data_IF_499702542609
#
_entry.id   IF_499702542609
#
_cell.length_a   1.000
_cell.length_b   1.000
_cell.length_c   1.000
_cell.angle_alpha   90.00
_cell.angle_beta   90.00
_cell.angle_gamma   90.00
#
_symmetry.space_group_name_H-M   'P 1'
#
loop_
_entity.id
_entity.type
_entity.pdbx_description
1 polymer ?
#
# COMPACT_ATOMS: atom_id res chain seq x y z
N UNK A 1 10.99 -82.97 -23.53
CA UNK A 1 10.70 -82.54 -22.48
C UNK A 1 10.65 -81.11 -22.40
N UNK A 2 9.34 -80.49 -23.20
CA UNK A 2 8.20 -80.21 -22.32
C UNK A 2 8.90 -78.72 -21.21
N UNK A 3 8.72 -77.93 -22.00
CA UNK A 3 6.73 -76.98 -21.67
C UNK A 3 6.94 -75.70 -20.80
N UNK A 4 6.87 -74.62 -21.50
CA UNK A 4 6.31 -73.58 -20.67
C UNK A 4 6.62 -72.71 -20.06
N UNK A 5 7.18 -71.38 -20.52
CA UNK A 5 6.72 -70.25 -19.48
C UNK A 5 4.96 -70.18 -18.81
N UNK A 6 5.56 -70.03 -17.29
CA UNK A 6 4.43 -68.91 -16.63
C UNK A 6 4.98 -68.08 -15.64
N UNK A 7 4.66 -66.69 -16.13
CA UNK A 7 4.24 -65.59 -15.78
C UNK A 7 4.38 -64.34 -14.76
N UNK A 8 3.93 -62.87 -14.15
CA UNK A 8 5.00 -62.44 -13.76
C UNK A 8 4.37 -61.37 -12.64
N UNK A 9 5.86 -60.74 -12.18
CA UNK A 9 5.11 -60.43 -11.10
C UNK A 9 4.92 -58.67 -11.77
N UNK A 10 3.71 -58.45 -11.53
CA UNK A 10 3.45 -57.19 -11.86
C UNK A 10 3.39 -56.81 -10.11
N UNK A 11 4.27 -54.80 -10.57
CA UNK A 11 3.77 -54.38 -9.12
C UNK A 11 3.49 -52.47 -9.71
N UNK A 12 2.75 -52.24 -10.90
CA UNK A 12 2.18 -50.85 -10.66
C UNK A 12 2.84 -49.89 -9.87
N UNK A 13 3.15 -48.58 -10.49
CA UNK A 13 3.82 -47.66 -10.59
C UNK A 13 2.89 -46.72 -11.54
N UNK A 14 1.89 -47.14 -11.86
CA UNK A 14 0.13 -46.11 -12.07
C UNK A 14 0.92 -44.90 -12.73
N UNK A 15 1.08 -44.76 -13.75
CA UNK A 15 1.64 -43.17 -14.86
C UNK A 15 0.40 -43.63 -15.27
N UNK A 16 -0.80 -42.46 -15.15
CA UNK A 16 -2.08 -42.10 -15.78
C UNK A 16 -1.39 -42.47 -17.51
N UNK A 17 -2.60 -43.58 -18.03
CA UNK A 17 -2.85 -44.37 -19.47
C UNK A 17 -3.36 -43.30 -20.05
N UNK A 18 -2.55 -42.74 -20.82
CA UNK A 18 -3.04 -40.87 -22.13
C UNK A 18 -3.46 -42.26 -22.76
N UNK A 19 -4.48 -42.60 -22.84
CA UNK A 19 -4.92 -43.06 -24.48
C UNK A 19 -5.04 -42.37 -25.28
N UNK A 20 -4.16 -42.08 -26.09
CA UNK A 20 -4.27 -40.61 -27.25
C UNK A 20 -5.57 -41.32 -27.93
N UNK A 21 -6.92 -40.85 -28.07
CA UNK A 21 -7.94 -41.02 -28.64
C UNK A 21 -8.20 -40.37 -30.29
N UNK A 22 -8.15 -41.21 -31.28
CA UNK A 22 -8.23 -40.79 -32.48
C UNK A 22 -9.15 -40.11 -32.36
N UNK A 23 -9.56 -38.31 -32.94
CA UNK A 23 -10.70 -37.81 -32.65
C UNK A 23 -11.76 -39.03 -33.99
N UNK A 24 -12.81 -39.22 -33.08
CA UNK A 24 -13.71 -39.87 -33.85
C UNK A 24 -14.78 -39.47 -35.17
N UNK A 25 -14.61 -39.78 -36.40
CA UNK A 25 -15.00 -39.67 -37.17
C UNK A 25 -16.34 -39.24 -37.17
N UNK A 26 -17.41 -38.79 -36.73
CA UNK A 26 -18.38 -37.64 -36.44
C UNK A 26 -18.26 -36.71 -38.02
N UNK A 27 -18.62 -36.98 -38.98
CA UNK A 27 -18.67 -36.39 -40.43
C UNK A 27 -19.79 -35.31 -39.65
N UNK A 28 -19.12 -33.85 -39.40
CA UNK A 28 -20.15 -33.07 -39.09
C UNK A 28 -20.80 -32.54 -40.28
N UNK A 29 -22.52 -33.26 -40.28
CA UNK A 29 -23.62 -32.41 -40.80
C UNK A 29 -23.39 -30.92 -41.38
N UNK A 30 -24.17 -30.86 -42.59
CA UNK A 30 -23.20 -29.86 -43.29
C UNK A 30 -24.06 -28.65 -42.62
N UNK A 31 -24.93 -28.60 -42.04
CA UNK A 31 -25.84 -27.95 -41.04
C UNK A 31 -25.31 -26.96 -40.39
N UNK A 32 -23.76 -27.83 -40.00
CA UNK A 32 -22.99 -27.26 -38.45
C UNK A 32 -21.85 -26.27 -38.86
N UNK A 33 -21.74 -26.66 -40.83
CA UNK A 33 -20.13 -25.91 -41.28
C UNK A 33 -20.94 -25.22 -41.86
N UNK A 34 -21.86 -23.83 -41.81
CA UNK A 34 -22.18 -22.97 -42.00
C UNK A 34 -22.73 -21.66 -40.89
N UNK A 35 -22.63 -22.25 -39.44
CA UNK A 35 -22.67 -21.50 -38.38
C UNK A 35 -21.18 -21.75 -37.45
N UNK A 36 -19.87 -21.01 -37.82
CA UNK A 36 -18.80 -20.77 -36.88
C UNK A 36 -19.21 -20.64 -35.65
N UNK A 37 -18.55 -21.23 -34.62
CA UNK A 37 -18.84 -21.20 -33.26
C UNK A 37 -18.47 -19.62 -32.91
N UNK A 38 -17.85 -19.11 -33.35
CA UNK A 38 -17.19 -17.31 -33.40
C UNK A 38 -18.78 -17.00 -33.88
N UNK A 39 -19.12 -16.10 -34.29
CA UNK A 39 -19.83 -15.37 -35.18
C UNK A 39 -19.03 -14.48 -35.66
N UNK A 40 -19.03 -14.81 -37.20
CA UNK A 40 -18.09 -13.94 -38.45
C UNK A 40 -18.75 -12.42 -37.80
N UNK A 41 -18.25 -11.42 -37.92
CA UNK A 41 -18.01 -10.27 -37.95
C UNK A 41 -18.60 -9.69 -38.93
N UNK A 42 -19.51 -9.90 -39.62
CA UNK A 42 -20.06 -9.17 -40.98
C UNK A 42 -20.34 -7.58 -40.35
N UNK A 43 -19.44 -6.89 -40.58
CA UNK A 43 -19.84 -5.72 -40.79
C UNK A 43 -20.54 -4.91 -41.44
N UNK A 44 -21.81 -4.52 -40.73
CA UNK A 44 -23.06 -3.99 -41.55
C UNK A 44 -22.67 -2.46 -41.97
N UNK A 45 -22.52 -2.56 -43.14
CA UNK A 45 -22.38 -0.76 -43.89
C UNK A 45 -24.00 -0.14 -43.19
N UNK A 46 -23.51 0.93 -42.15
CA UNK A 46 -24.77 1.83 -42.30
C UNK A 46 -25.82 1.79 -41.10
N UNK A 47 -25.47 1.63 -40.16
CA UNK A 47 -27.33 1.85 -39.16
C UNK A 47 -27.15 0.72 -37.99
N UNK A 48 -27.25 1.57 -36.63
CA UNK A 48 -26.46 1.29 -35.78
C UNK A 48 -28.07 0.52 -34.85
N UNK A 49 -27.74 -0.68 -34.56
CA UNK A 49 -29.13 -1.37 -33.85
C UNK A 49 -29.74 -1.13 -32.50
N UNK A 50 -30.82 -0.87 -32.31
CA UNK A 50 -31.46 -0.35 -31.13
C UNK A 50 -30.78 -1.30 -29.76
N UNK A 51 -30.60 -2.38 -30.28
CA UNK A 51 -29.82 -3.51 -29.07
C UNK A 51 -28.75 -3.08 -28.51
N UNK A 52 -27.48 -2.40 -29.59
CA UNK A 52 -26.12 -1.76 -29.18
C UNK A 52 -26.27 -0.59 -29.06
N UNK A 53 -27.58 0.31 -29.41
CA UNK A 53 -28.18 1.72 -28.62
C UNK A 53 -28.42 1.40 -27.39
N UNK A 54 -29.06 0.01 -26.73
CA UNK A 54 -29.11 -0.50 -25.21
C UNK A 54 -27.93 -0.30 -24.26
N UNK A 55 -27.37 -1.37 -24.99
CA UNK A 55 -26.22 -1.52 -24.11
C UNK A 55 -25.27 -0.26 -24.35
N UNK A 56 -25.13 1.02 -24.78
CA UNK A 56 -24.35 2.04 -25.21
C UNK A 56 -25.21 3.13 -24.30
N UNK A 57 -26.62 2.77 -23.57
CA UNK A 57 -27.24 3.46 -22.92
C UNK A 57 -26.94 3.13 -21.69
N UNK A 58 -26.07 2.32 -20.52
CA UNK A 58 -26.34 2.03 -19.35
C UNK A 58 -24.98 2.74 -19.09
N UNK A 59 -24.49 3.84 -19.44
CA UNK A 59 -23.46 4.75 -19.39
C UNK A 59 -23.73 6.10 -18.50
N UNK A 60 -24.56 6.45 -17.73
CA UNK A 60 -25.24 7.40 -17.47
C UNK A 60 -24.50 8.61 -16.11
N UNK A 61 -23.33 8.19 -16.39
CA UNK A 61 -22.47 8.94 -15.45
C UNK A 61 -20.75 9.35 -16.58
N UNK A 62 -21.15 10.11 -17.31
CA UNK A 62 -20.90 11.12 -17.86
C UNK A 62 -19.54 11.54 -17.74
N UNK A 63 -18.54 10.60 -18.19
CA UNK A 63 -17.26 10.89 -18.22
C UNK A 63 -16.34 9.94 -19.19
N UNK A 64 -16.64 10.12 -20.59
CA UNK A 64 -15.77 9.94 -21.36
C UNK A 64 -14.01 9.55 -20.72
N UNK A 65 -13.26 9.02 -20.24
CA UNK A 65 -12.07 9.15 -19.83
C UNK A 65 -11.21 8.54 -21.03
N UNK A 66 -11.56 9.06 -22.45
CA UNK A 66 -10.52 8.06 -23.24
C UNK A 66 -10.70 6.81 -23.85
N UNK A 67 -9.94 6.05 -24.10
CA UNK A 67 -9.19 4.71 -24.28
C UNK A 67 -8.83 4.58 -22.84
N UNK A 68 -9.02 4.46 -21.76
CA UNK A 68 -7.93 4.78 -20.49
C UNK A 68 -9.36 4.47 -19.34
N UNK A 69 -9.23 3.05 -18.99
CA UNK A 69 -10.64 2.62 -18.11
C UNK A 69 -10.22 3.34 -16.26
N UNK A 70 -10.88 3.20 -15.56
CA UNK A 70 -10.85 4.00 -14.49
C UNK A 70 -9.47 3.49 -13.27
N UNK A 71 -9.50 1.83 -13.93
CA UNK A 71 -8.11 1.34 -13.47
C UNK A 71 -7.18 2.11 -13.88
N UNK A 72 -6.45 2.57 -14.45
CA UNK A 72 -5.81 3.15 -15.04
C UNK A 72 -5.44 4.74 -14.25
N UNK A 73 -6.41 5.50 -14.56
CA UNK A 73 -6.29 7.00 -13.82
C UNK A 73 -5.88 6.51 -12.25
N UNK A 74 -6.66 5.88 -11.63
CA UNK A 74 -6.90 5.02 -9.94
C UNK A 74 -5.16 5.23 -9.66
N UNK A 75 -4.49 4.01 -10.70
CA UNK A 75 -3.10 3.68 -10.40
C UNK A 75 -2.02 4.89 -10.51
N UNK A 76 -2.36 5.91 -11.63
CA UNK A 76 -1.28 7.00 -12.04
C UNK A 76 -1.71 7.74 -10.71
N UNK A 77 -2.87 8.30 -10.10
CA UNK A 77 -3.33 8.87 -9.46
C UNK A 77 -2.81 8.66 -7.88
N UNK A 78 -2.73 7.18 -7.43
CA UNK A 78 -2.28 6.91 -6.37
C UNK A 78 -0.40 6.86 -6.44
N UNK A 79 0.07 6.38 -7.92
CA UNK A 79 1.35 6.20 -8.07
C UNK A 79 1.89 7.72 -7.74
N UNK A 80 1.45 9.40 -8.46
CA UNK A 80 2.42 10.17 -8.55
C UNK A 80 1.80 11.16 -7.05
N UNK A 81 0.29 10.97 -6.52
CA UNK A 81 0.28 11.24 -5.47
C UNK A 81 1.42 11.29 -4.66
N UNK A 82 2.49 10.26 -4.34
CA UNK A 82 3.52 9.72 -3.70
C UNK A 82 4.87 10.99 -3.86
N UNK A 83 4.57 11.57 -4.65
CA UNK A 83 5.51 12.33 -4.56
C UNK A 83 6.18 13.40 -3.63
N UNK A 84 5.04 14.02 -3.81
CA UNK A 84 4.90 15.10 -2.31
C UNK A 84 5.39 14.56 -1.30
N UNK A 85 4.80 14.04 -0.82
CA UNK A 85 4.86 13.56 1.30
C UNK A 85 5.97 12.66 0.89
N UNK A 86 6.48 11.95 -0.22
CA UNK A 86 7.92 11.28 -0.26
C UNK A 86 8.76 12.59 0.30
N UNK A 87 9.09 14.00 -0.55
CA UNK A 87 9.69 14.62 -0.20
C UNK A 87 9.14 15.34 1.34
N UNK A 88 8.32 15.39 1.54
CA UNK A 88 7.86 15.71 3.00
C UNK A 88 8.93 14.27 4.04
N UNK A 89 8.58 13.48 3.55
CA UNK A 89 8.89 12.56 4.60
C UNK A 89 10.49 12.79 4.51
N UNK A 90 11.53 12.95 3.39
CA UNK A 90 12.77 13.35 3.51
C UNK A 90 12.81 14.54 4.33
N UNK A 91 12.38 15.61 4.68
CA UNK A 91 12.43 16.20 5.23
C UNK A 91 11.93 15.86 7.03
N UNK A 92 10.67 15.19 7.13
CA UNK A 92 10.56 14.84 8.31
C UNK A 92 11.77 13.55 9.09
N UNK A 93 12.00 13.12 8.18
CA UNK A 93 13.27 12.47 8.80
C UNK A 93 14.43 12.94 9.52
N UNK A 94 15.08 13.62 8.27
CA UNK A 94 15.82 14.77 8.63
C UNK A 94 15.74 15.40 9.62
N UNK A 95 14.70 16.21 10.22
CA UNK A 95 14.50 16.67 11.41
C UNK A 95 14.14 16.23 12.57
N UNK A 96 13.74 15.22 12.58
CA UNK A 96 12.98 14.26 13.98
C UNK A 96 13.99 13.10 13.88
N UNK A 97 14.95 12.71 13.17
CA UNK A 97 16.12 11.67 13.53
C UNK A 97 17.69 12.13 13.04
N UNK A 98 17.75 12.66 11.63
CA UNK A 98 19.02 12.70 11.32
C UNK A 98 19.78 13.89 11.85
N UNK A 99 19.22 14.98 12.14
CA UNK A 99 19.60 15.99 12.78
C UNK A 99 19.69 15.70 14.21
N UNK A 100 18.90 15.19 15.13
CA UNK A 100 19.02 15.21 16.57
C UNK A 100 20.48 14.03 16.53
N UNK A 101 20.50 13.06 15.99
CA UNK A 101 21.39 11.76 15.61
C UNK A 101 23.03 12.84 15.73
N UNK A 102 23.07 13.43 14.24
CA UNK A 102 24.13 14.27 14.69
C UNK A 102 24.59 15.34 15.39
N UNK A 103 23.25 15.91 15.87
CA UNK A 103 23.99 17.35 16.89
C UNK A 103 23.82 16.32 18.48
N UNK A 104 23.18 15.66 18.83
CA UNK A 104 22.79 14.66 20.22
C UNK A 104 22.81 15.63 20.89
N UNK A 105 21.64 16.42 20.60
CA UNK A 105 20.97 17.68 21.47
C UNK A 105 19.72 17.93 20.86
N UNK A 106 18.54 17.37 22.00
CA UNK A 106 17.41 18.05 21.39
C UNK A 106 17.28 19.79 20.86
N UNK A 107 17.52 20.46 22.36
CA UNK A 107 17.64 21.98 22.09
C UNK A 107 18.65 22.31 20.75
N UNK A 108 18.91 21.83 20.28
CA UNK A 108 19.93 22.06 19.07
C UNK A 108 19.10 21.96 18.18
N UNK A 109 18.76 20.82 18.11
CA UNK A 109 17.81 20.06 17.41
C UNK A 109 16.76 21.03 16.83
N UNK A 110 16.23 21.32 17.85
CA UNK A 110 14.58 22.48 17.94
C UNK A 110 14.82 23.81 17.05
N UNK A 111 16.33 24.18 16.80
CA UNK A 111 16.61 25.22 15.86
C UNK A 111 16.12 24.70 14.08
N UNK A 112 16.68 23.88 14.44
CA UNK A 112 16.97 23.46 12.36
C UNK A 112 15.53 23.04 12.76
N UNK A 113 14.96 22.65 13.27
CA UNK A 113 13.16 22.07 13.56
C UNK A 113 12.14 23.58 13.06
N UNK A 114 12.92 24.43 13.75
CA UNK A 114 12.08 25.78 13.49
C UNK A 114 12.56 26.49 12.04
N UNK A 115 13.31 26.05 11.79
CA UNK A 115 14.14 26.57 10.15
C UNK A 115 13.39 26.06 9.44
N UNK A 116 13.06 24.87 9.36
CA UNK A 116 12.12 24.02 8.57
C UNK A 116 10.76 23.94 8.22
N UNK A 117 10.17 24.24 9.39
CA UNK A 117 8.88 24.57 9.51
C UNK A 117 7.98 25.37 8.86
N UNK A 118 8.61 26.39 8.09
CA UNK A 118 7.74 27.29 6.82
C UNK A 118 7.76 26.56 5.88
N UNK A 119 8.60 25.62 5.38
CA UNK A 119 8.30 25.01 3.93
C UNK A 119 7.53 24.01 4.15
N UNK A 120 6.66 23.57 4.76
CA UNK A 120 6.02 22.17 4.75
C UNK A 120 4.60 22.43 5.92
N UNK A 121 5.01 23.23 6.98
CA UNK A 121 3.79 24.00 7.83
C UNK A 121 3.28 24.69 7.24
N UNK A 122 3.26 25.79 6.11
CA UNK A 122 2.41 26.95 6.11
C UNK A 122 0.60 26.41 5.82
N UNK A 123 0.04 27.14 6.11
CA UNK A 123 -1.23 26.93 5.60
C UNK A 123 -1.55 26.71 4.22
N UNK A 124 -0.90 27.08 3.46
CA UNK A 124 -1.24 26.62 2.25
C UNK A 124 -1.02 24.72 1.54
N UNK A 125 0.95 25.16 2.22
CA UNK A 125 1.75 24.39 2.06
C UNK A 125 1.35 22.60 2.73
N UNK A 126 0.95 22.49 3.67
CA UNK A 126 0.39 21.34 4.48
C UNK A 126 -1.14 20.81 4.09
N UNK A 127 -1.60 21.77 3.27
CA UNK A 127 -2.68 20.75 2.74
C UNK A 127 -2.37 20.32 1.47
N UNK A 128 -2.06 21.06 0.73
CA UNK A 128 -1.61 20.80 -0.66
C UNK A 128 -0.24 19.93 -1.03
N UNK A 129 0.76 19.66 -0.25
CA UNK A 129 1.49 19.05 -0.48
C UNK A 129 2.09 18.08 1.05
N UNK A 130 0.94 17.72 1.48
CA UNK A 130 0.73 16.45 2.34
C UNK A 130 -0.46 16.12 2.60
N UNK A 131 -1.56 16.79 2.92
CA UNK A 131 -2.76 16.47 3.63
C UNK A 131 -3.39 15.78 2.38
N UNK A 132 -3.82 16.73 1.09
CA UNK A 132 -4.23 15.85 -0.47
C UNK A 132 -3.87 15.08 -0.95
N UNK A 133 -2.17 15.21 -1.42
CA UNK A 133 -1.62 13.97 -1.81
C UNK A 133 -2.07 12.80 -0.89
N UNK A 134 -1.48 12.84 0.54
CA UNK A 134 -1.86 11.63 1.42
C UNK A 134 -3.28 10.80 1.22
N UNK A 135 -4.30 11.57 1.48
CA UNK A 135 -5.20 10.99 1.31
C UNK A 135 -5.74 11.03 0.00
N UNK A 136 -5.15 11.59 -1.25
CA UNK A 136 -5.56 10.76 -2.44
C UNK A 136 -4.78 9.53 -2.70
N UNK A 137 -3.90 9.18 -2.14
CA UNK A 137 -3.14 7.69 -2.17
C UNK A 137 -3.89 6.83 -1.53
N UNK A 138 -4.41 6.93 -0.25
CA UNK A 138 -5.12 6.24 0.28
C UNK A 138 -6.40 5.60 -0.64
N UNK A 139 -7.12 6.90 -0.79
CA UNK A 139 -8.00 6.72 -1.21
C UNK A 139 -8.06 6.20 -2.43
N UNK A 140 -7.08 6.25 -3.76
CA UNK A 140 -7.18 5.61 -5.15
C UNK A 140 -6.32 4.46 -4.89
N UNK A 141 -5.62 4.09 -3.98
CA UNK A 141 -5.43 2.98 -3.00
C UNK A 141 -6.42 1.93 -2.84
N UNK A 142 -7.30 1.84 -2.09
CA UNK A 142 -8.89 1.66 -1.45
C UNK A 142 -9.91 1.26 -2.75
N UNK A 143 -10.21 2.10 -3.70
CA UNK A 143 -10.91 2.58 -4.95
C UNK A 143 -10.37 1.30 -5.57
N UNK A 144 -9.16 1.15 -5.74
CA UNK A 144 -8.62 0.33 -6.69
C UNK A 144 -8.53 -1.69 -6.45
N UNK A 145 -8.90 -1.57 -4.81
CA UNK A 145 -9.30 -2.81 -4.27
C UNK A 145 -10.54 -3.47 -4.78
N UNK A 146 -11.14 -2.46 -4.24
CA UNK A 146 -12.95 -2.67 -4.77
C UNK A 146 -13.25 -2.68 -6.11
N UNK A 147 -12.48 -1.88 -7.31
CA UNK A 147 -12.46 -1.70 -8.56
C UNK A 147 -12.53 -3.22 -9.16
N UNK A 148 -10.77 -3.50 -8.48
CA UNK A 148 -10.46 -5.04 -8.58
C UNK A 148 -11.75 -6.33 -8.32
N UNK A 149 -12.02 -5.94 -7.13
CA UNK A 149 -13.24 -6.99 -6.85
C UNK A 149 -14.58 -6.60 -7.59
N UNK A 150 -14.98 -5.80 -8.09
CA UNK A 150 -15.91 -5.33 -8.89
C UNK A 150 -16.28 -6.61 -10.77
N UNK A 151 -14.75 -5.68 -10.55
CA UNK A 151 -14.29 -6.53 -11.98
C UNK A 151 -14.11 -8.18 -12.09
N UNK A 152 -13.89 -8.39 -10.61
CA UNK A 152 -13.86 -10.44 -10.22
C UNK A 152 -15.46 -11.20 -10.69
N UNK A 153 -15.99 -9.67 -9.62
CA UNK A 153 -17.36 -10.06 -9.24
C UNK A 153 -18.21 -10.42 -11.08
N UNK A 154 -17.67 -9.38 -11.97
CA UNK A 154 -18.65 -9.28 -13.29
C UNK A 154 -17.63 -10.51 -13.99
N UNK A 155 -17.00 -11.10 -14.35
CA UNK A 155 -15.95 -11.74 -14.79
C UNK A 155 -16.44 -13.46 -14.30
N UNK A 156 -17.16 -13.65 -13.24
CA UNK A 156 -17.59 -14.59 -12.46
C UNK A 156 -19.47 -14.90 -12.93
N UNK A 157 -19.87 -13.70 -13.65
CA UNK A 157 -21.36 -13.73 -13.34
C UNK A 157 -22.05 -13.39 -12.02
N UNK A 158 -21.34 -13.19 -11.15
CA UNK A 158 -22.23 -13.03 -10.00
C UNK A 158 -23.12 -11.83 -9.65
N UNK A 159 -24.20 -12.39 -9.68
CA UNK A 159 -25.15 -11.30 -9.16
C UNK A 159 -26.07 -11.59 -8.30
N UNK A 160 -26.72 -12.52 -7.56
CA UNK A 160 -26.80 -12.30 -6.02
C UNK A 160 -25.58 -12.09 -4.85
N UNK A 161 -26.55 -11.97 -3.55
CA UNK A 161 -25.32 -11.78 -2.48
C UNK A 161 -24.56 -13.42 -2.26
N UNK A 162 -25.28 -14.35 -2.46
CA UNK A 162 -24.68 -15.53 -2.01
C UNK A 162 -23.43 -15.91 -2.90
N UNK A 163 -23.34 -15.73 -4.33
CA UNK A 163 -22.34 -15.82 -5.21
C UNK A 163 -21.68 -14.50 -5.18
N UNK A 164 -22.19 -13.62 -4.61
CA UNK A 164 -20.68 -12.82 -4.77
C UNK A 164 -20.23 -12.81 -3.26
N UNK A 165 -20.53 -14.02 -2.37
CA UNK A 165 -19.75 -14.48 -0.99
C UNK A 165 -18.87 -15.33 -1.16
N UNK A 166 -19.29 -15.84 -2.31
CA UNK A 166 -17.85 -17.76 -2.91
C UNK A 166 -16.98 -17.26 -3.08
N UNK A 167 -17.16 -15.86 -4.29
CA UNK A 167 -15.85 -15.45 -4.58
C UNK A 167 -15.01 -15.10 -3.48
N UNK A 168 -13.89 -15.29 -3.90
CA UNK A 168 -12.47 -14.77 -2.86
C UNK A 168 -12.57 -13.08 -3.26
N UNK A 169 -11.60 -12.36 -2.25
CA UNK A 169 -11.20 -10.76 -2.28
C UNK A 169 -10.15 -11.01 -3.04
N UNK A 170 -9.86 -9.88 -4.16
CA UNK A 170 -8.34 -10.11 -3.96
C UNK A 170 -7.13 -9.85 -3.27
N UNK A 171 -6.30 -10.63 -3.64
CA UNK A 171 -4.98 -10.96 -2.66
C UNK A 171 -4.21 -9.82 -1.92
N UNK A 172 -4.21 -9.80 -1.01
CA UNK A 172 -3.81 -8.72 -0.32
C UNK A 172 -1.99 -8.10 -0.30
N UNK A 173 -1.39 -7.84 -0.72
CA UNK A 173 -0.06 -7.45 -1.43
C UNK A 173 0.36 -6.73 -0.37
N UNK A 174 1.68 -7.68 0.13
CA UNK A 174 2.54 -7.07 1.84
C UNK A 174 2.80 -5.69 2.02
N UNK A 175 2.86 -5.09 0.63
CA UNK A 175 2.76 -3.21 0.75
C UNK A 175 1.44 -2.68 1.28
N UNK A 176 0.29 -3.31 0.58
CA UNK A 176 -1.05 -3.09 1.00
C UNK A 176 -1.46 -3.18 2.13
N UNK A 177 -0.69 -4.42 2.66
CA UNK A 177 -1.09 -4.52 4.32
C UNK A 177 -0.79 -3.86 5.22
N UNK A 178 1.33 -3.36 5.01
CA UNK A 178 1.74 -2.47 5.64
C UNK A 178 0.71 -1.00 5.59
N UNK A 179 0.48 -0.45 4.35
CA UNK A 179 -0.50 0.72 4.60
C UNK A 179 -1.22 0.60 4.76
N UNK A 180 -1.95 -0.43 5.35
CA UNK A 180 -3.92 -0.50 5.85
C UNK A 180 -2.99 -0.34 7.38
N UNK A 181 -1.91 -1.15 8.03
CA UNK A 181 -1.31 -0.96 9.23
C UNK A 181 -1.02 0.28 9.40
N UNK A 182 -0.08 1.31 8.43
CA UNK A 182 0.15 2.89 9.06
C UNK A 182 -0.61 3.56 8.66
N UNK A 183 -2.23 3.56 8.41
CA UNK A 183 -2.86 4.38 8.23
C UNK A 183 -3.23 4.75 9.58
N UNK A 184 -3.83 3.88 10.98
CA UNK A 184 -3.78 3.73 12.02
C UNK A 184 -2.90 4.67 12.86
N UNK A 185 -1.78 3.98 12.53
CA UNK A 185 -0.79 4.71 13.46
C UNK A 185 0.05 6.04 13.00
N UNK A 186 -0.04 6.43 11.30
CA UNK A 186 0.15 7.90 11.24
C UNK A 186 -1.41 8.50 11.74
N UNK A 187 -1.97 8.46 11.62
CA UNK A 187 -3.52 9.15 12.21
C UNK A 187 -3.33 9.72 13.70
N UNK A 188 -2.92 8.31 14.19
CA UNK A 188 -2.95 9.05 15.77
C UNK A 188 -1.25 9.86 15.66
N UNK A 189 -0.39 9.78 15.06
CA UNK A 189 0.53 10.88 15.10
C UNK A 189 0.35 11.93 14.45
N UNK A 190 -0.18 12.18 13.52
CA UNK A 190 -0.92 13.02 12.80
C UNK A 190 -2.19 14.12 13.96
N UNK A 191 -2.60 13.27 14.58
CA UNK A 191 -4.05 13.77 15.92
C UNK A 191 -3.01 13.92 16.91
N UNK A 192 -2.15 13.67 17.16
CA UNK A 192 -1.64 14.33 18.28
C UNK A 192 -0.77 14.87 18.44
N UNK A 193 0.17 15.48 17.16
CA UNK A 193 0.94 16.47 16.70
C UNK A 193 0.32 17.45 16.07
N UNK A 194 -0.74 17.54 15.82
CA UNK A 194 -1.25 18.42 14.85
C UNK A 194 -3.00 18.67 15.00
N UNK A 195 -3.53 18.53 15.23
CA UNK A 195 -4.86 17.73 15.43
C UNK A 195 -5.37 18.40 16.60
N UNK A 196 -4.96 17.74 17.82
CA UNK A 196 -5.19 18.65 18.98
C UNK A 196 -4.65 19.11 19.59
N UNK A 197 -3.74 19.98 19.10
CA UNK A 197 -3.25 21.55 19.37
C UNK A 197 -4.07 22.13 18.84
N UNK A 198 -3.68 22.20 17.87
CA UNK A 198 -4.85 23.10 17.21
C UNK A 198 -6.42 23.36 17.72
N UNK A 199 -7.06 22.38 18.34
CA UNK A 199 -8.21 21.96 18.98
C UNK A 199 -7.82 22.27 20.38
N UNK A 200 -6.94 22.08 21.26
CA UNK A 200 -6.99 22.39 22.63
C UNK A 200 -6.50 24.08 22.44
N UNK A 201 -5.47 24.68 21.69
CA UNK A 201 -4.70 25.94 22.01
C UNK A 201 -5.17 27.05 20.73
N UNK A 202 -6.11 26.27 19.79
CA UNK A 202 -5.72 27.12 18.64
C UNK A 202 -4.65 27.07 17.40
N UNK A 203 -3.63 26.75 17.61
CA UNK A 203 -2.34 26.49 17.02
C UNK A 203 -1.62 24.79 17.20
N UNK A 204 -0.53 24.73 16.24
CA UNK A 204 0.68 23.74 16.74
C UNK A 204 1.71 24.10 16.62
N UNK A 205 2.68 25.50 16.87
CA UNK A 205 3.59 26.27 17.14
C UNK A 205 4.51 25.65 18.01
N UNK A 206 3.86 25.52 19.57
CA UNK A 206 4.36 24.60 20.82
C UNK A 206 5.11 23.27 20.78
N UNK A 207 4.64 22.83 19.05
CA UNK A 207 4.86 21.56 18.93
C UNK A 207 6.09 21.32 18.89
N UNK A 208 6.97 21.28 19.39
CA UNK A 208 8.77 20.72 19.29
C UNK A 208 8.94 19.59 19.74
N UNK A 209 10.42 19.19 19.64
CA UNK A 209 11.01 17.45 20.01
C UNK A 209 10.88 17.94 21.16
N UNK A 210 10.42 18.22 22.41
CA UNK A 210 10.70 18.89 23.71
C UNK A 210 9.30 18.02 23.73
N UNK A 211 8.43 18.67 23.18
CA UNK A 211 6.74 18.36 23.53
C UNK A 211 7.00 16.64 23.28
N UNK A 212 7.50 15.93 21.94
CA UNK A 212 7.52 14.33 21.83
C UNK A 212 8.55 13.49 23.14
N UNK A 213 9.78 14.57 23.46
CA UNK A 213 10.59 13.85 24.94
C UNK A 213 9.49 13.72 26.05
N UNK A 214 8.83 14.64 26.11
CA UNK A 214 8.49 14.88 27.21
C UNK A 214 7.12 13.79 27.24
N UNK A 215 6.45 13.69 26.27
CA UNK A 215 5.37 12.38 25.84
C UNK A 215 6.09 11.12 26.16
N UNK A 216 7.45 11.01 25.97
CA UNK A 216 8.36 9.73 25.95
C UNK A 216 8.35 9.44 27.47
N UNK A 217 8.64 10.52 28.38
CA UNK A 217 8.89 10.62 29.76
C UNK A 217 7.36 10.11 29.92
N UNK A 218 6.41 11.01 29.83
CA UNK A 218 5.54 10.46 30.58
C UNK A 218 4.65 9.27 30.50
N UNK A 219 4.93 8.62 29.01
CA UNK A 219 4.21 7.70 28.89
C UNK A 219 5.10 6.36 27.88
N UNK A 220 6.70 5.87 28.75
CA UNK A 220 7.58 5.34 28.02
C UNK A 220 6.75 3.80 27.43
N UNK A 221 6.42 3.05 27.81
CA UNK A 221 5.92 2.09 27.47
C UNK A 221 5.05 2.30 25.69
N UNK A 222 3.89 3.04 26.04
CA UNK A 222 3.13 3.44 24.70
C UNK A 222 3.82 4.44 24.10
N UNK A 223 4.80 5.23 24.21
CA UNK A 223 5.22 5.99 23.37
C UNK A 223 6.73 5.35 22.84
N UNK A 224 7.49 4.37 23.28
CA UNK A 224 8.30 3.38 22.70
C UNK A 224 7.99 2.22 21.72
N UNK A 225 6.71 1.87 21.80
CA UNK A 225 6.34 0.91 21.04
C UNK A 225 5.71 1.24 20.10
N UNK A 226 4.48 2.69 20.43
CA UNK A 226 3.82 3.21 19.06
C UNK A 226 4.96 3.84 18.01
N UNK A 227 6.04 3.83 18.16
CA UNK A 227 6.64 5.14 17.41
C UNK A 227 7.64 3.96 17.01
N UNK A 228 8.35 3.07 17.65
CA UNK A 228 8.98 1.90 16.89
C UNK A 228 7.78 1.01 15.74
N UNK A 229 6.67 0.84 16.21
CA UNK A 229 5.68 0.25 15.23
C UNK A 229 5.46 1.45 13.52
N UNK A 230 5.49 2.56 14.61
CA UNK A 230 5.06 3.57 13.06
C UNK A 230 6.24 3.64 12.30
N UNK A 231 7.50 3.95 13.12
CA UNK A 231 8.52 3.94 11.73
C UNK A 231 8.99 2.76 11.87
N UNK A 232 8.88 1.69 12.11
CA UNK A 232 9.26 0.16 11.31
C UNK A 232 8.14 -0.03 10.36
N UNK A 233 6.60 0.30 10.29
CA UNK A 233 5.43 -0.18 9.57
C UNK A 233 5.85 1.12 8.43
N UNK A 234 6.25 1.80 8.43
CA UNK A 234 6.46 2.97 7.60
C UNK A 234 7.50 2.74 6.56
N UNK A 235 8.77 2.99 7.35
CA UNK A 235 9.99 2.11 6.40
C UNK A 235 9.66 1.21 5.84
N UNK A 236 9.22 0.06 6.32
CA UNK A 236 9.12 -1.02 5.52
C UNK A 236 8.34 -0.32 4.04
N UNK A 237 7.25 0.07 4.38
CA UNK A 237 6.16 0.41 3.85
C UNK A 237 6.59 1.36 2.74
N UNK A 238 7.75 2.37 3.14
CA UNK A 238 8.01 3.51 2.11
C UNK A 238 9.21 2.99 0.61
N UNK A 239 10.02 1.76 1.66
CA UNK A 239 11.12 0.98 0.71
C UNK A 239 10.49 -0.08 -0.08
N UNK A 240 9.73 -0.51 0.03
CA UNK A 240 9.09 -1.69 -0.62
C UNK A 240 7.88 -1.22 -1.55
N UNK A 241 8.01 0.19 -1.43
CA UNK A 241 6.62 1.17 -2.10
C UNK A 241 7.77 1.16 -3.45
N UNK A 242 8.57 2.04 -3.00
CA UNK A 242 9.84 3.00 -4.15
C UNK A 242 10.31 1.56 -4.70
N UNK A 243 10.96 0.38 -4.00
CA UNK A 243 11.22 -0.87 -5.21
C UNK A 243 9.99 -0.88 -5.89
N UNK A 244 8.96 -1.32 -5.85
CA UNK A 244 7.61 -1.61 -6.82
C UNK A 244 7.17 -0.62 -7.84
N UNK A 245 7.74 1.07 -7.70
CA UNK A 245 7.57 2.13 -7.98
C UNK A 245 9.10 2.26 -9.79
N UNK A 246 9.93 1.77 -9.03
CA UNK A 246 11.56 1.68 -9.93
C UNK A 246 11.31 0.51 -10.66
N UNK A 247 10.16 -0.55 -10.27
CA UNK A 247 10.39 -1.64 -11.32
C UNK A 247 11.40 -2.50 -10.77
N UNK A 248 11.88 -2.80 -9.41
CA UNK A 248 12.88 -3.24 -8.29
C UNK A 248 12.32 -4.20 -7.72
N UNK A 249 11.01 -4.67 -7.82
CA UNK A 249 10.49 -5.82 -6.61
C UNK A 249 10.60 -7.02 -7.37
N UNK A 250 10.88 -8.04 -6.37
CA UNK A 250 10.88 -9.36 -6.57
C UNK A 250 9.52 -9.95 -7.63
N UNK A 251 8.67 -9.35 -7.43
CA UNK A 251 7.72 -10.02 -8.15
C UNK A 251 7.73 -9.25 -9.75
N UNK A 252 8.32 -8.44 -9.94
CA UNK A 252 8.70 -7.52 -11.47
C UNK A 252 9.94 -8.42 -12.25
N UNK A 253 10.60 -8.93 -11.78
CA UNK A 253 12.13 -10.06 -12.44
C UNK A 253 11.25 -10.55 -13.52
N UNK A 254 12.08 -9.98 -15.12
CA UNK A 254 11.38 -11.13 -16.07
C UNK A 254 11.51 -12.23 -16.19
N UNK A 255 10.99 -12.87 -16.85
CA UNK A 255 10.35 -14.65 -16.80
C UNK A 255 12.11 -14.98 -17.71
N UNK A 256 12.37 -13.68 -18.96
CA UNK A 256 13.32 -14.13 -19.68
C UNK A 256 14.78 -14.11 -18.58
N UNK A 257 14.94 -13.38 -17.47
CA UNK A 257 15.90 -13.22 -16.92
C UNK A 257 17.07 -14.63 -16.51
N UNK A 258 18.19 -14.97 -16.78
CA UNK A 258 18.78 -15.68 -16.04
C UNK A 258 19.17 -15.73 -14.58
N UNK A 259 19.11 -17.08 -14.35
CA UNK A 259 19.42 -16.89 -12.60
C UNK A 259 17.81 -16.37 -11.75
N UNK A 260 16.80 -15.95 -12.73
CA UNK A 260 15.52 -15.55 -11.83
C UNK A 260 15.44 -15.61 -10.64
N UNK A 261 15.53 -17.12 -9.97
CA UNK A 261 15.73 -17.17 -8.81
C UNK A 261 16.48 -16.52 -7.89
N UNK A 262 17.98 -16.87 -8.00
CA UNK A 262 19.34 -16.42 -7.43
C UNK A 262 19.12 -14.12 -7.59
N UNK A 263 18.14 -13.91 -8.68
CA UNK A 263 18.05 -12.48 -8.88
C UNK A 263 16.94 -11.89 -7.99
N UNK A 264 15.07 -12.66 -7.89
CA UNK A 264 14.92 -12.72 -7.13
C UNK A 264 14.89 -12.13 -5.84
N UNK A 265 15.73 -13.37 -5.25
CA UNK A 265 16.52 -13.30 -4.07
C UNK A 265 17.35 -12.54 -3.22
N UNK A 266 17.99 -12.16 -4.29
CA UNK A 266 19.08 -10.91 -4.03
C UNK A 266 18.22 -9.35 -3.83
N UNK A 267 17.44 -9.40 -4.78
CA UNK A 267 16.42 -7.86 -4.78
C UNK A 267 15.61 -7.72 -3.45
N UNK A 268 15.22 -9.27 -2.77
CA UNK A 268 14.29 -9.22 -1.51
C UNK A 268 15.01 -8.52 -0.57
N UNK A 269 16.61 -9.55 -0.37
CA UNK A 269 17.64 -9.01 0.70
C UNK A 269 17.92 -7.76 0.58
N UNK A 270 18.14 -6.99 -0.47
CA UNK A 270 18.34 -5.52 -0.82
C UNK A 270 17.15 -5.06 -0.47
N UNK A 271 16.07 -4.99 -0.31
CA UNK A 271 14.70 -3.82 -0.02
C UNK A 271 15.02 -4.39 1.44
N UNK A 272 14.93 -5.55 2.08
CA UNK A 272 14.63 -5.62 3.32
C UNK A 272 16.10 -5.52 4.18
N UNK A 273 16.76 -4.97 4.09
CA UNK A 273 18.14 -4.65 4.31
C UNK A 273 18.07 -2.93 4.29
N UNK A 274 17.62 -2.62 3.31
CA UNK A 274 17.33 -1.19 3.41
C UNK A 274 16.34 -0.43 3.76
N UNK A 275 15.12 -1.40 3.95
CA UNK A 275 14.52 -0.97 5.20
C UNK A 275 15.02 -1.02 6.51
N UNK A 276 15.60 -1.89 7.06
CA UNK A 276 16.26 -2.04 8.17
C UNK A 276 17.25 -1.35 8.34
N UNK A 277 18.26 -0.59 7.62
CA UNK A 277 19.01 0.48 7.70
C UNK A 277 17.80 1.70 7.77
N UNK A 278 17.41 1.90 7.11
CA UNK A 278 16.23 3.01 7.25
C UNK A 278 15.29 3.33 8.69
N UNK A 279 14.78 2.24 9.16
CA UNK A 279 14.43 2.31 10.43
C UNK A 279 15.05 2.08 11.25
N UNK A 280 16.91 1.62 11.27
CA UNK A 280 17.35 1.89 12.44
C UNK A 280 18.26 3.14 12.49
N UNK A 281 17.98 3.94 11.08
CA UNK A 281 18.83 5.04 11.02
C UNK A 281 17.49 6.07 11.80
N UNK A 282 16.12 5.61 11.70
CA UNK A 282 14.80 6.92 12.14
C UNK A 282 15.16 6.52 13.27
N UNK A 283 15.23 5.26 14.03
CA UNK A 283 15.04 4.90 15.57
C UNK A 283 15.89 5.57 16.22
N UNK A 284 17.63 5.52 15.93
CA UNK A 284 18.51 5.99 16.34
C UNK A 284 18.14 7.69 16.78
N UNK A 285 17.85 8.34 16.17
CA UNK A 285 17.63 9.82 16.04
C UNK A 285 16.69 9.82 17.22
N UNK A 286 15.35 8.99 16.12
CA UNK A 286 14.00 9.97 17.10
C UNK A 286 14.03 8.84 18.82
N UNK A 287 14.77 7.79 19.09
CA UNK A 287 14.39 7.15 20.26
C UNK A 287 15.73 7.27 20.79
N UNK A 288 16.76 7.38 20.41
CA UNK A 288 18.03 7.36 20.83
C UNK A 288 18.45 8.83 21.31
N UNK A 289 17.65 9.31 20.79
CA UNK A 289 17.99 11.24 21.62
C UNK A 289 16.95 11.93 21.98
N UNK A 290 16.14 12.06 20.47
CA UNK A 290 14.64 12.50 21.73
C UNK A 290 14.02 11.84 22.53
N UNK A 291 13.94 10.47 22.19
CA UNK A 291 13.32 9.71 23.44
C UNK A 291 13.58 9.72 24.63
N UNK A 292 15.24 10.19 24.75
CA UNK A 292 15.65 9.88 26.16
C UNK A 292 16.32 11.57 27.04
N UNK A 293 15.84 12.10 26.02
CA UNK A 293 15.54 14.10 26.83
C UNK A 293 15.11 14.23 28.14
N UNK A 294 13.95 13.23 28.19
CA UNK A 294 13.02 13.52 29.52
C UNK A 294 11.90 14.55 29.70
N UNK A 295 11.57 15.00 30.35
CA UNK A 295 10.76 15.93 30.88
C UNK A 295 10.85 17.27 30.74
N UNK A 296 10.28 18.27 29.63
CA UNK A 296 10.72 19.55 29.66
C UNK A 296 9.90 20.36 30.72
N UNK A 297 10.60 21.32 31.78
CA UNK A 297 10.64 22.11 32.94
C UNK A 297 9.58 23.03 32.42
N UNK A 298 9.13 23.74 33.63
CA UNK A 298 8.63 25.31 33.66
C UNK A 298 7.56 25.04 33.18
N UNK A 299 7.12 26.42 32.49
CA UNK A 299 5.40 26.45 31.68
C UNK A 299 5.43 26.38 30.72
N UNK A 300 6.19 26.02 29.76
CA UNK A 300 6.34 24.73 28.36
C UNK A 300 5.43 23.42 29.18
N UNK A 301 6.63 22.94 29.96
CA UNK A 301 6.21 21.52 30.43
C UNK A 301 4.55 21.02 30.64
N UNK A 302 3.84 22.61 31.70
CA UNK A 302 2.95 22.43 31.97
C UNK A 302 1.89 22.47 30.92
N UNK A 303 2.67 23.40 29.84
CA UNK A 303 1.25 23.36 28.45
C UNK A 303 1.09 21.96 27.90
N UNK A 304 2.34 21.27 27.60
CA UNK A 304 2.26 19.88 27.07
C UNK A 304 1.58 18.65 27.92
N UNK A 305 1.68 18.97 29.78
CA UNK A 305 1.21 18.32 30.53
C UNK A 305 -0.92 18.18 29.96
N UNK A 306 -0.98 19.69 30.04
CA UNK A 306 -2.41 19.90 29.65
C UNK A 306 -2.93 19.17 28.18
N UNK A 307 -1.97 19.34 27.03
CA UNK A 307 -2.07 19.03 26.12
C UNK A 307 -2.39 17.03 26.40
N UNK A 308 -1.10 16.66 27.15
CA UNK A 308 -1.83 15.19 27.36
C UNK A 308 -2.87 14.68 27.74
N UNK A 309 -3.47 15.74 28.71
CA UNK A 309 -4.68 15.35 29.60
C UNK A 309 -6.20 15.19 28.41
N UNK A 310 -5.95 15.93 27.14
CA UNK A 310 -6.75 15.74 26.24
C UNK A 310 -7.04 14.51 25.68
N UNK A 311 -5.99 13.27 25.88
CA UNK A 311 -5.69 11.89 25.65
C UNK A 311 -6.50 10.94 26.13
N UNK A 312 -7.46 9.98 25.80
CA UNK A 312 -8.35 9.65 26.52
C UNK A 312 -8.45 8.06 27.00
N UNK A 313 -7.14 7.80 26.71
CA UNK A 313 -6.24 6.67 27.33
C UNK A 313 -5.48 6.85 27.97
N UNK A 314 -4.69 8.48 27.99
CA UNK A 314 -3.41 8.73 28.79
C UNK A 314 -3.46 9.68 29.99
N UNK A 315 -4.42 10.45 29.76
CA UNK A 315 -5.06 11.81 30.62
C UNK A 315 -6.39 11.40 31.95
N UNK A 316 -6.16 9.84 31.79
CA UNK A 316 -6.56 9.53 33.65
C UNK A 316 -5.71 8.78 34.46
N UNK A 317 -4.94 9.86 34.72
CA UNK A 317 -4.12 10.13 35.78
C UNK A 317 -3.90 11.32 36.62
#
# INVERSE_FOLDING_TARGET
MEVNTDLPFDDDGSVINLTEVDPSPVDTPPEYLEKSYFPDQERPEGGETEEMRGIRRMNTLGLRLGERGPAWWLLRIQKYSSYTFTAFAALHITNVSIIPLATRSVVESNRYLLLTRPYYQSALTEPLLVALPLATHITSGIALRFWRRRQALLRYGAETRREKRTIPWPVLSGTSALGYALVPLAGFHIWTTRILPLYAHGDSSLISLNYISHGFALHPKVSFAGFTALVSVGAWHFVWGAAKWLGFAPSQVKNTEENRALVRKMRWYSINGISAALTLLWLGGSLGVVGLEGTMPGWVGKEYDELYKYLPIIGKR
#
